data_IF_578025223900
#
_entry.id   IF_578025223900
#
_cell.length_a   1.000
_cell.length_b   1.000
_cell.length_c   1.000
_cell.angle_alpha   90.00
_cell.angle_beta   90.00
_cell.angle_gamma   90.00
#
_symmetry.space_group_name_H-M   'P 1'
#
loop_
_entity.id
_entity.type
_entity.pdbx_description
1 polymer ?
#
# COMPACT_ATOMS: atom_id res chain seq x y z
N UNK A 1 -38.09 14.57 -54.36
CA UNK A 1 -37.85 14.05 -53.01
C UNK A 1 -38.73 14.61 -52.08
N UNK A 2 -39.46 16.20 -52.05
CA UNK A 2 -40.71 16.19 -51.15
C UNK A 2 -41.71 14.62 -50.76
N UNK A 3 -41.93 14.28 -52.22
CA UNK A 3 -42.90 12.89 -52.14
C UNK A 3 -41.95 11.71 -51.69
N UNK A 4 -40.82 11.14 -51.52
CA UNK A 4 -40.07 10.43 -50.57
C UNK A 4 -40.35 10.59 -49.73
N UNK A 5 -40.12 11.60 -48.95
CA UNK A 5 -40.38 12.22 -47.58
C UNK A 5 -41.69 12.04 -46.80
N UNK A 6 -42.61 12.58 -47.77
CA UNK A 6 -43.91 12.09 -48.04
C UNK A 6 -44.06 10.47 -47.25
N UNK A 7 -43.54 9.43 -48.33
CA UNK A 7 -43.76 8.38 -47.93
C UNK A 7 -43.00 7.78 -47.19
N UNK A 8 -41.71 8.05 -46.62
CA UNK A 8 -41.20 7.68 -45.78
C UNK A 8 -41.91 8.47 -44.22
N UNK A 9 -42.58 9.69 -44.26
CA UNK A 9 -43.29 9.97 -43.01
C UNK A 9 -44.66 9.26 -42.45
N UNK A 10 -44.92 8.94 -43.86
CA UNK A 10 -46.35 7.31 -43.47
C UNK A 10 -45.97 6.14 -43.24
N UNK A 11 -44.30 5.80 -43.41
CA UNK A 11 -43.81 4.34 -43.65
C UNK A 11 -43.62 4.33 -41.82
N UNK A 12 -42.81 5.43 -41.21
CA UNK A 12 -42.37 5.36 -40.33
C UNK A 12 -43.11 6.89 -39.24
N UNK A 13 -43.97 6.76 -39.03
CA UNK A 13 -44.74 7.51 -38.15
C UNK A 13 -43.91 8.94 -37.93
N UNK A 14 -43.05 9.28 -38.81
CA UNK A 14 -42.08 10.69 -38.64
C UNK A 14 -40.97 10.88 -39.73
N UNK A 15 -40.88 12.31 -39.76
CA UNK A 15 -39.81 12.95 -40.41
C UNK A 15 -38.41 12.91 -40.25
N UNK A 16 -37.79 11.90 -39.42
CA UNK A 16 -36.41 11.61 -38.59
C UNK A 16 -35.53 10.92 -39.10
N UNK A 17 -34.78 11.31 -40.44
CA UNK A 17 -34.00 10.36 -41.24
C UNK A 17 -32.89 9.26 -40.80
N UNK A 18 -32.84 8.62 -40.19
CA UNK A 18 -31.19 7.93 -40.10
C UNK A 18 -30.05 8.05 -40.65
N UNK A 19 -29.05 8.27 -40.52
CA UNK A 19 -27.86 8.63 -41.48
C UNK A 19 -27.51 7.62 -42.47
N UNK A 20 -27.66 6.19 -41.40
CA UNK A 20 -27.65 4.95 -42.21
C UNK A 20 -28.98 4.41 -42.90
N UNK A 21 -29.92 5.29 -43.32
CA UNK A 21 -31.15 4.89 -44.05
C UNK A 21 -30.98 4.59 -45.52
N UNK A 22 -31.69 3.24 -46.02
CA UNK A 22 -31.18 2.27 -47.00
C UNK A 22 -31.17 3.68 -48.18
N UNK A 23 -31.89 4.96 -48.14
CA UNK A 23 -31.76 5.83 -49.37
C UNK A 23 -31.05 7.23 -48.56
N UNK A 24 -29.79 6.87 -49.08
CA UNK A 24 -28.75 7.71 -49.16
C UNK A 24 -29.11 9.78 -49.36
N UNK A 25 -30.00 9.11 -50.79
CA UNK A 25 -30.29 10.68 -50.80
C UNK A 25 -31.90 11.35 -49.89
N UNK A 26 -32.30 10.85 -49.37
CA UNK A 26 -33.33 11.19 -48.57
C UNK A 26 -32.61 11.58 -47.78
N UNK A 27 -31.62 10.77 -47.02
CA UNK A 27 -30.84 11.24 -45.52
C UNK A 27 -30.24 12.76 -46.23
N UNK A 28 -29.52 13.29 -47.55
CA UNK A 28 -29.15 14.21 -47.69
C UNK A 28 -29.79 15.08 -48.01
N UNK A 29 -31.14 15.06 -48.43
CA UNK A 29 -31.88 15.99 -48.43
C UNK A 29 -32.37 16.82 -47.36
N UNK A 30 -32.87 15.58 -46.82
CA UNK A 30 -33.33 15.51 -44.74
C UNK A 30 -32.37 16.41 -44.60
N UNK A 31 -31.03 16.16 -44.44
CA UNK A 31 -30.58 17.52 -43.86
C UNK A 31 -30.13 18.85 -44.46
N UNK A 32 -29.61 18.86 -45.97
CA UNK A 32 -30.28 19.80 -46.68
C UNK A 32 -31.36 21.24 -46.13
N UNK A 33 -32.71 20.43 -46.10
CA UNK A 33 -33.85 21.51 -45.72
C UNK A 33 -33.39 22.05 -43.83
N UNK A 34 -33.03 21.31 -43.22
CA UNK A 34 -32.38 22.10 -41.90
C UNK A 34 -31.21 22.78 -41.91
N UNK A 35 -30.36 22.51 -43.00
CA UNK A 35 -29.41 23.90 -43.07
C UNK A 35 -29.94 25.05 -43.90
N UNK A 36 -30.74 24.60 -44.30
CA UNK A 36 -31.61 26.00 -45.29
C UNK A 36 -32.53 26.79 -44.45
N UNK A 37 -32.83 26.00 -43.59
CA UNK A 37 -33.78 26.90 -42.44
C UNK A 37 -32.92 27.58 -41.39
N UNK A 38 -32.26 26.82 -40.86
CA UNK A 38 -31.15 27.58 -40.07
C UNK A 38 -30.45 28.47 -40.28
N UNK A 39 -29.88 28.75 -41.37
CA UNK A 39 -29.71 29.63 -42.56
C UNK A 39 -30.37 30.70 -42.99
N UNK A 40 -31.79 31.10 -42.76
CA UNK A 40 -33.03 31.46 -43.07
C UNK A 40 -33.24 31.92 -44.77
N UNK A 41 -32.75 31.03 -45.31
CA UNK A 41 -32.57 31.28 -47.13
C UNK A 41 -34.04 29.84 -46.92
N UNK A 42 -34.67 28.71 -46.65
CA UNK A 42 -35.65 28.38 -47.43
C UNK A 42 -36.61 28.93 -47.67
N UNK A 43 -37.13 28.77 -48.81
CA UNK A 43 -38.55 29.79 -49.49
C UNK A 43 -39.83 29.27 -48.64
N UNK A 44 -40.38 30.26 -48.12
CA UNK A 44 -42.16 30.58 -47.84
C UNK A 44 -42.78 28.88 -48.28
N UNK A 45 -42.86 29.16 -49.11
CA UNK A 45 -43.57 27.76 -49.92
C UNK A 45 -43.26 26.40 -49.68
N UNK A 46 -41.87 26.45 -49.41
CA UNK A 46 -41.10 25.05 -49.16
C UNK A 46 -41.30 24.89 -47.62
N UNK A 47 -41.39 26.21 -46.49
CA UNK A 47 -41.65 25.74 -45.40
C UNK A 47 -42.91 25.31 -45.26
N UNK A 48 -44.06 26.07 -45.92
CA UNK A 48 -45.42 25.71 -45.32
C UNK A 48 -45.59 24.13 -46.01
N UNK A 49 -45.19 23.94 -47.47
CA UNK A 49 -44.91 22.16 -47.67
C UNK A 49 -44.42 21.08 -46.74
N UNK A 50 -43.40 21.59 -46.31
CA UNK A 50 -42.70 20.89 -44.82
C UNK A 50 -43.55 21.12 -43.48
N UNK A 51 -43.88 21.96 -43.53
CA UNK A 51 -44.93 21.79 -42.66
C UNK A 51 -46.29 20.82 -42.24
N UNK A 52 -46.57 20.77 -43.46
CA UNK A 52 -47.97 19.52 -43.98
C UNK A 52 -47.66 18.31 -43.35
N UNK A 53 -46.46 17.91 -43.17
CA UNK A 53 -45.71 16.75 -42.83
C UNK A 53 -45.24 16.66 -41.76
N UNK A 54 -45.23 17.31 -40.54
CA UNK A 54 -44.65 17.71 -39.11
C UNK A 54 -43.26 17.61 -39.41
N UNK A 55 -42.38 18.00 -40.21
CA UNK A 55 -41.31 18.36 -40.61
C UNK A 55 -40.29 19.24 -39.50
N UNK A 56 -39.74 18.19 -38.62
CA UNK A 56 -38.79 18.55 -37.48
C UNK A 56 -37.48 19.15 -37.78
N UNK A 57 -37.52 20.59 -37.39
CA UNK A 57 -36.02 21.34 -38.04
C UNK A 57 -35.12 21.51 -36.95
N UNK A 58 -35.58 21.10 -35.95
CA UNK A 58 -34.96 20.61 -34.44
C UNK A 58 -33.71 19.95 -34.63
N UNK A 59 -32.90 19.51 -33.48
CA UNK A 59 -32.21 18.26 -33.00
C UNK A 59 -33.14 16.72 -33.51
N UNK A 60 -32.94 16.11 -34.72
CA UNK A 60 -33.62 14.68 -34.91
C UNK A 60 -32.77 14.17 -33.79
N UNK A 61 -31.92 13.73 -33.13
CA UNK A 61 -31.09 12.99 -32.58
C UNK A 61 -31.69 13.05 -31.00
N UNK A 62 -32.47 14.18 -30.93
CA UNK A 62 -33.02 14.28 -29.72
C UNK A 62 -34.94 13.65 -29.51
N UNK A 63 -35.26 13.88 -30.72
CA UNK A 63 -36.49 13.26 -30.99
C UNK A 63 -36.54 11.32 -31.04
N UNK A 64 -35.34 11.14 -31.84
CA UNK A 64 -34.86 9.77 -31.65
C UNK A 64 -34.90 9.19 -30.63
N UNK A 65 -34.17 9.56 -29.75
CA UNK A 65 -33.76 9.21 -28.03
C UNK A 65 -35.04 9.37 -27.61
N UNK A 66 -35.87 10.20 -27.95
CA UNK A 66 -37.27 10.45 -27.18
C UNK A 66 -38.46 9.16 -27.36
N UNK A 67 -38.36 9.24 -28.79
CA UNK A 67 -39.00 8.08 -29.15
C UNK A 67 -38.36 6.80 -28.83
N UNK A 68 -37.07 5.96 -28.67
CA UNK A 68 -36.57 5.07 -28.06
C UNK A 68 -36.43 5.41 -26.57
N UNK A 69 -36.55 6.02 -26.10
CA UNK A 69 -37.34 6.21 -24.66
C UNK A 69 -38.79 6.08 -24.08
N UNK A 70 -39.31 6.11 -25.27
CA UNK A 70 -40.97 5.94 -25.03
C UNK A 70 -41.45 4.40 -25.26
N UNK A 71 -40.78 3.97 -26.10
CA UNK A 71 -40.66 2.50 -27.14
C UNK A 71 -40.30 1.61 -25.68
N UNK A 72 -39.65 1.98 -25.10
CA UNK A 72 -38.86 1.37 -23.80
C UNK A 72 -39.52 1.78 -22.37
N UNK A 73 -40.66 2.14 -22.51
CA UNK A 73 -41.06 2.67 -21.35
C UNK A 73 -43.17 1.91 -21.54
N UNK A 74 -43.10 2.00 -22.52
CA UNK A 74 -44.50 1.14 -23.61
C UNK A 74 -43.85 -0.04 -22.50
N UNK A 75 -43.15 -0.35 -23.30
CA UNK A 75 -42.95 -2.08 -23.05
C UNK A 75 -42.52 -2.39 -21.56
N UNK A 76 -42.53 -1.16 -20.89
CA UNK A 76 -42.55 -0.85 -19.28
C UNK A 76 -43.92 -1.29 -19.06
N UNK A 77 -44.62 -0.30 -19.38
CA UNK A 77 -46.46 -0.09 -19.24
C UNK A 77 -46.62 -1.39 -19.36
N UNK A 78 -46.91 -1.91 -20.74
CA UNK A 78 -46.88 -3.55 -20.86
C UNK A 78 -46.91 -4.69 -19.66
N UNK A 79 -46.03 -4.68 -19.65
CA UNK A 79 -45.39 -5.32 -18.22
C UNK A 79 -46.19 -5.36 -17.20
N UNK A 80 -46.13 -3.78 -16.48
CA UNK A 80 -46.67 -3.00 -15.43
C UNK A 80 -48.77 -3.98 -15.91
N UNK A 81 -49.10 -3.20 -16.63
CA UNK A 81 -50.53 -3.48 -17.36
C UNK A 81 -50.66 -5.29 -16.72
N UNK A 82 -49.88 -6.14 -17.20
CA UNK A 82 -49.76 -7.65 -17.32
C UNK A 82 -49.79 -8.24 -15.82
N UNK A 83 -48.76 -7.38 -14.97
CA UNK A 83 -48.28 -8.19 -13.42
C UNK A 83 -48.77 -7.02 -12.54
N UNK A 84 -48.91 -6.17 -12.64
CA UNK A 84 -49.23 -5.08 -11.64
C UNK A 84 -47.81 -4.17 -10.34
N UNK A 85 -46.39 -4.95 -11.33
CA UNK A 85 -45.17 -4.58 -10.95
C UNK A 85 -44.64 -3.62 -12.16
N UNK A 86 -44.13 -2.39 -12.11
CA UNK A 86 -43.19 -1.73 -12.68
C UNK A 86 -42.06 -1.68 -12.40
N UNK A 87 -41.76 -2.59 -11.46
CA UNK A 87 -39.75 -2.95 -10.64
C UNK A 87 -39.21 -4.54 -11.35
N UNK A 88 -38.85 -4.19 -12.60
CA UNK A 88 -37.83 -4.86 -12.92
C UNK A 88 -36.66 -5.76 -12.13
N UNK A 89 -36.10 -6.65 -11.74
CA UNK A 89 -35.04 -7.08 -11.29
C UNK A 89 -34.23 -6.86 -12.54
N UNK A 90 -32.88 -7.06 -11.95
CA UNK A 90 -31.97 -7.06 -13.35
C UNK A 90 -31.37 -8.32 -13.73
N UNK A 91 -31.70 -8.50 -15.50
CA UNK A 91 -31.40 -9.94 -15.26
C UNK A 91 -29.98 -10.32 -16.30
N UNK A 92 -28.92 -10.31 -15.81
CA UNK A 92 -27.59 -11.10 -16.53
C UNK A 92 -27.34 -11.82 -17.66
N UNK A 93 -28.19 -13.10 -17.95
CA UNK A 93 -28.40 -13.39 -19.36
C UNK A 93 -29.47 -12.96 -20.22
N UNK A 94 -28.81 -12.82 -21.54
CA UNK A 94 -29.00 -12.14 -22.87
C UNK A 94 -30.45 -13.05 -23.33
N UNK A 95 -30.51 -14.34 -22.70
CA UNK A 95 -31.71 -14.82 -23.64
C UNK A 95 -32.93 -14.47 -22.69
N UNK A 96 -33.07 -13.83 -21.42
CA UNK A 96 -33.72 -14.13 -20.78
C UNK A 96 -35.05 -12.67 -21.74
N UNK A 97 -35.91 -12.93 -21.74
CA UNK A 97 -37.64 -12.26 -22.23
C UNK A 97 -36.97 -10.89 -22.35
N UNK A 98 -36.72 -10.22 -20.61
CA UNK A 98 -36.71 -9.36 -19.83
C UNK A 98 -35.39 -8.50 -19.38
N UNK A 99 -34.17 -8.89 -20.47
CA UNK A 99 -33.25 -8.87 -20.48
C UNK A 99 -33.19 -7.15 -20.71
N UNK A 100 -33.09 -6.50 -21.71
CA UNK A 100 -33.42 -5.30 -22.49
C UNK A 100 -34.05 -4.40 -20.93
N UNK A 101 -35.70 -4.94 -21.18
CA UNK A 101 -36.19 -3.56 -20.22
C UNK A 101 -35.68 -3.51 -18.98
N UNK A 102 -35.25 -4.99 -18.04
CA UNK A 102 -34.35 -4.83 -17.04
C UNK A 102 -32.88 -4.14 -16.98
N UNK A 103 -32.15 -3.65 -18.01
CA UNK A 103 -30.88 -3.32 -18.09
C UNK A 103 -31.34 -1.67 -18.10
N UNK A 104 -32.76 -1.60 -19.41
CA UNK A 104 -33.15 -0.01 -19.22
C UNK A 104 -33.68 0.06 -18.01
N UNK A 105 -34.01 -0.41 -16.98
CA UNK A 105 -35.11 0.15 -15.92
C UNK A 105 -34.03 0.67 -15.02
N UNK A 106 -32.62 -0.43 -14.87
CA UNK A 106 -31.29 -0.27 -14.42
C UNK A 106 -30.62 1.01 -14.51
N UNK A 107 -30.45 1.35 -15.77
CA UNK A 107 -29.95 2.72 -16.52
C UNK A 107 -30.89 3.94 -15.85
N UNK A 108 -32.33 3.85 -16.13
CA UNK A 108 -33.16 4.90 -15.86
C UNK A 108 -32.76 5.56 -14.23
N UNK A 109 -32.51 4.52 -13.38
CA UNK A 109 -32.34 4.61 -12.05
C UNK A 109 -31.09 5.64 -11.96
N UNK A 110 -30.66 4.93 -12.40
CA UNK A 110 -28.67 6.02 -12.47
C UNK A 110 -28.89 7.11 -13.29
N UNK A 111 -29.72 7.29 -14.36
CA UNK A 111 -29.65 8.83 -14.46
C UNK A 111 -30.36 9.98 -13.56
N UNK A 112 -31.91 9.01 -12.94
CA UNK A 112 -32.14 9.64 -11.62
C UNK A 112 -31.39 10.25 -10.78
N UNK A 113 -30.96 9.24 -10.14
CA UNK A 113 -29.47 9.14 -9.15
C UNK A 113 -28.52 10.60 -9.81
N UNK A 114 -28.21 10.78 -11.12
CA UNK A 114 -27.65 11.97 -11.43
C UNK A 114 -27.61 13.05 -11.85
N UNK A 115 -29.36 13.28 -11.69
CA UNK A 115 -30.37 14.47 -12.26
C UNK A 115 -30.17 14.42 -13.93
N UNK A 116 -29.83 13.46 -14.56
CA UNK A 116 -30.12 13.32 -15.80
C UNK A 116 -31.31 13.19 -16.79
N UNK A 117 -32.23 12.60 -15.91
CA UNK A 117 -33.65 12.57 -16.73
C UNK A 117 -34.14 13.81 -16.67
N UNK A 118 -35.24 14.35 -17.69
CA UNK A 118 -36.30 15.03 -18.03
C UNK A 118 -37.28 15.10 -17.48
N UNK A 119 -38.04 16.11 -16.93
CA UNK A 119 -39.04 16.31 -16.08
C UNK A 119 -39.87 15.09 -16.23
N UNK A 120 -40.56 15.00 -17.59
CA UNK A 120 -41.33 14.57 -18.25
C UNK A 120 -41.27 12.94 -18.31
N UNK A 121 -40.28 12.80 -18.39
CA UNK A 121 -39.71 11.58 -17.85
C UNK A 121 -40.41 10.73 -16.67
N UNK A 122 -39.91 11.97 -15.85
CA UNK A 122 -39.73 11.38 -13.82
C UNK A 122 -41.41 11.33 -13.92
N UNK A 123 -42.38 11.66 -14.27
CA UNK A 123 -43.87 12.08 -14.50
C UNK A 123 -44.24 11.27 -14.80
N UNK A 124 -43.62 10.57 -16.60
CA UNK A 124 -44.45 9.01 -16.76
C UNK A 124 -44.13 7.67 -16.06
N UNK A 125 -43.04 7.90 -15.63
CA UNK A 125 -42.73 6.85 -14.86
C UNK A 125 -43.11 6.91 -13.17
N UNK A 126 -43.52 7.57 -12.57
CA UNK A 126 -44.32 7.70 -11.43
C UNK A 126 -45.75 7.64 -11.83
N UNK A 127 -46.17 7.98 -13.04
CA UNK A 127 -47.87 7.46 -13.61
C UNK A 127 -48.10 5.98 -12.90
N UNK A 128 -47.19 5.29 -13.21
CA UNK A 128 -47.03 3.89 -13.23
C UNK A 128 -46.57 3.27 -12.04
N UNK A 129 -46.31 3.67 -11.11
CA UNK A 129 -45.69 3.61 -9.49
C UNK A 129 -44.57 3.05 -9.86
N UNK A 130 -43.50 3.85 -10.52
CA UNK A 130 -42.07 3.12 -10.74
C UNK A 130 -41.68 3.88 -9.15
N UNK A 131 -40.83 2.64 -8.93
CA UNK A 131 -39.94 3.09 -7.67
C UNK A 131 -38.67 3.18 -8.40
N UNK A 132 -38.17 4.54 -8.03
CA UNK A 132 -36.41 4.40 -7.95
C UNK A 132 -35.44 3.67 -6.72
N UNK A 133 -36.55 3.50 -6.26
CA UNK A 133 -35.71 2.71 -4.99
C UNK A 133 -36.23 1.20 -4.67
N UNK A 134 -35.53 -0.06 -5.61
CA UNK A 134 -35.99 -1.15 -5.16
C UNK A 134 -35.11 -1.52 -3.63
N UNK A 135 -36.25 -1.80 -2.78
CA UNK A 135 -35.58 -2.45 -1.35
C UNK A 135 -36.08 -4.08 -2.10
N UNK A 136 -34.27 -4.67 -1.81
CA UNK A 136 -34.52 -6.27 -1.80
C UNK A 136 -33.66 -6.64 -3.09
N UNK A 137 -33.25 -5.84 -4.01
CA UNK A 137 -32.21 -6.41 -5.62
C UNK A 137 -31.05 -5.50 -5.14
N UNK A 138 -29.60 -5.88 -4.29
CA UNK A 138 -28.75 -5.21 -4.11
C UNK A 138 -28.56 -4.32 -3.48
N UNK A 139 -28.89 -3.86 -2.49
CA UNK A 139 -29.40 -2.66 -2.03
C UNK A 139 -28.18 -2.10 -1.71
N UNK A 140 -28.08 -0.97 -2.64
CA UNK A 140 -27.49 0.70 -2.37
C UNK A 140 -28.07 1.52 -1.90
N UNK A 141 -29.19 0.75 -1.37
CA UNK A 141 -30.31 1.84 -0.27
C UNK A 141 -29.88 1.54 1.24
N UNK A 142 -29.32 2.04 1.33
CA UNK A 142 -29.01 2.61 2.86
C UNK A 142 -29.78 3.68 3.23
N UNK A 143 -30.80 3.50 3.74
CA UNK A 143 -31.55 4.18 5.14
C UNK A 143 -30.62 3.09 6.08
N UNK A 144 -29.95 4.07 6.95
CA UNK A 144 -28.58 3.82 7.38
C UNK A 144 -28.30 2.56 8.41
N UNK A 145 -28.32 1.41 7.52
CA UNK A 145 -27.71 0.20 8.42
C UNK A 145 -26.30 0.15 9.15
N UNK A 146 -25.44 1.70 9.22
CA UNK A 146 -24.68 1.43 9.93
C UNK A 146 -25.01 1.85 11.37
N UNK A 147 -26.01 1.97 12.07
CA UNK A 147 -26.15 1.78 13.50
C UNK A 147 -26.55 0.15 13.71
N UNK A 148 -27.17 -0.32 12.70
CA UNK A 148 -27.33 -1.86 12.72
C UNK A 148 -26.14 -2.56 13.17
N UNK A 149 -25.55 -2.22 12.22
CA UNK A 149 -23.48 -2.43 12.35
C UNK A 149 -23.26 -2.61 13.44
N UNK A 150 -23.19 -1.09 14.13
CA UNK A 150 -22.71 -0.84 14.97
C UNK A 150 -23.24 -1.27 15.96
N UNK A 151 -24.47 -1.80 16.62
CA UNK A 151 -24.95 -2.82 17.70
C UNK A 151 -24.35 -4.36 17.40
N UNK A 152 -24.17 -4.92 16.10
CA UNK A 152 -23.53 -5.78 15.99
C UNK A 152 -22.10 -6.30 16.26
N UNK A 153 -21.43 -4.86 16.29
CA UNK A 153 -19.91 -4.45 16.32
C UNK A 153 -19.78 -4.27 18.08
N UNK A 154 -20.76 -3.90 18.88
CA UNK A 154 -20.61 -3.80 20.49
C UNK A 154 -21.22 -5.56 20.87
N UNK A 155 -21.93 -6.51 20.13
CA UNK A 155 -22.06 -7.69 20.42
C UNK A 155 -21.22 -8.57 19.92
N UNK A 156 -19.92 -8.02 19.13
CA UNK A 156 -19.30 -8.92 18.80
C UNK A 156 -18.33 -8.42 19.97
N UNK A 157 -17.56 -7.14 20.33
CA UNK A 157 -16.80 -7.12 21.39
C UNK A 157 -17.38 -7.01 22.36
N UNK A 158 -18.16 -7.77 22.50
CA UNK A 158 -19.01 -8.67 24.27
C UNK A 158 -18.70 -9.74 24.39
N UNK A 159 -18.64 -10.32 23.39
CA UNK A 159 -18.12 -11.91 23.08
C UNK A 159 -16.94 -12.39 22.92
N UNK A 160 -16.06 -11.18 21.90
CA UNK A 160 -14.67 -11.74 21.80
C UNK A 160 -13.20 -11.01 22.78
N UNK A 161 -14.11 -9.75 23.36
CA UNK A 161 -13.31 -8.86 23.81
C UNK A 161 -12.88 -7.37 23.08
N UNK A 162 -12.84 -7.68 21.80
CA UNK A 162 -12.09 -6.60 21.30
C UNK A 162 -12.98 -6.26 20.31
N UNK A 163 -13.15 -5.00 18.90
CA UNK A 163 -13.73 -5.23 17.70
C UNK A 163 -13.04 -5.64 16.80
N UNK A 164 -11.96 -6.05 16.44
CA UNK A 164 -11.52 -6.87 15.45
C UNK A 164 -12.08 -7.78 14.51
N UNK A 165 -12.69 -7.80 13.98
CA UNK A 165 -13.76 -8.64 12.96
C UNK A 165 -13.14 -8.99 12.10
N UNK A 166 -12.47 -10.19 11.94
CA UNK A 166 -11.91 -11.29 10.58
C UNK A 166 -12.59 -10.26 9.43
N UNK A 167 -12.34 -10.39 8.07
CA UNK A 167 -12.91 -10.08 6.99
C UNK A 167 -13.56 -11.33 6.42
N UNK A 168 -12.63 -12.39 6.87
CA UNK A 168 -13.33 -13.93 6.35
C UNK A 168 -13.83 -15.01 7.48
N UNK A 169 -14.23 -14.16 8.58
CA UNK A 169 -15.28 -14.92 9.79
C UNK A 169 -16.37 -15.38 9.06
N UNK A 170 -16.18 -16.32 9.71
CA UNK A 170 -17.56 -17.28 8.41
C UNK A 170 -18.89 -17.87 9.09
N UNK A 171 -19.24 -17.19 10.51
CA UNK A 171 -19.72 -17.59 11.67
C UNK A 171 -20.84 -16.36 11.10
N UNK A 172 -22.50 -16.86 10.89
CA UNK A 172 -23.52 -16.34 10.28
C UNK A 172 -23.75 -15.22 10.99
N UNK A 173 -23.98 -14.92 12.17
CA UNK A 173 -24.43 -14.35 13.19
C UNK A 173 -23.42 -12.89 12.40
N UNK A 174 -22.15 -12.82 12.44
CA UNK A 174 -21.52 -11.89 12.36
C UNK A 174 -20.75 -11.52 10.79
N UNK A 175 -22.13 -12.12 9.46
CA UNK A 175 -21.27 -12.72 8.41
C UNK A 175 -21.57 -10.95 7.89
N UNK A 176 -20.01 -10.83 7.36
CA UNK A 176 -20.08 -9.35 6.62
C UNK A 176 -19.15 -8.04 7.47
N UNK A 177 -19.78 -8.15 8.98
CA UNK A 177 -19.32 -7.34 9.76
C UNK A 177 -17.25 -6.89 9.73
N UNK A 178 -16.83 -7.76 9.53
CA UNK A 178 -15.23 -7.40 9.40
C UNK A 178 -14.62 -6.64 7.81
N UNK A 179 -15.77 -6.88 6.76
CA UNK A 179 -15.79 -5.90 5.60
C UNK A 179 -16.23 -5.02 5.63
N UNK A 180 -17.52 -4.55 6.46
CA UNK A 180 -17.99 -3.33 7.03
C UNK A 180 -17.00 -2.46 7.24
N UNK A 181 -16.27 -2.98 9.06
CA UNK A 181 -15.19 -1.97 9.54
C UNK A 181 -13.97 -1.83 8.63
N UNK A 182 -13.61 -2.86 7.67
CA UNK A 182 -12.77 -2.43 6.96
C UNK A 182 -12.97 -1.35 5.57
N UNK A 183 -14.29 -1.16 5.64
CA UNK A 183 -14.92 0.08 4.97
C UNK A 183 -14.58 1.20 5.85
N UNK A 184 -14.90 1.23 6.76
CA UNK A 184 -15.03 2.42 7.51
C UNK A 184 -13.66 3.17 7.76
N UNK A 185 -12.72 2.09 8.13
CA UNK A 185 -11.07 2.49 8.36
C UNK A 185 -10.61 3.08 6.95
N UNK A 186 -11.30 2.39 6.01
CA UNK A 186 -10.81 2.55 4.47
C UNK A 186 -11.05 4.22 4.70
N UNK A 187 -12.44 4.30 4.88
CA UNK A 187 -13.02 5.28 4.83
C UNK A 187 -12.20 7.23 5.61
N UNK A 188 -12.46 6.58 6.85
CA UNK A 188 -11.50 7.38 7.56
C UNK A 188 -10.36 8.24 7.24
N UNK A 189 -9.38 6.86 6.61
CA UNK A 189 -7.84 7.19 6.38
C UNK A 189 -8.28 8.14 4.67
N UNK A 190 -8.85 8.15 4.13
CA UNK A 190 -9.51 9.04 2.80
C UNK A 190 -10.13 10.16 3.12
N UNK A 191 -10.30 10.29 4.61
CA UNK A 191 -11.43 12.09 4.66
C UNK A 191 -12.42 11.24 4.01
N UNK A 192 -12.84 10.50 3.70
CA UNK A 192 -14.02 10.47 2.96
C UNK A 192 -15.37 11.01 3.34
N UNK A 193 -16.46 11.85 3.16
CA UNK A 193 -17.47 12.46 3.83
C UNK A 193 -18.70 11.88 4.09
N UNK A 194 -18.57 10.42 3.72
CA UNK A 194 -19.89 9.78 4.45
C UNK A 194 -19.51 9.62 5.68
N UNK A 195 -18.15 9.06 6.21
CA UNK A 195 -17.82 8.70 7.40
C UNK A 195 -18.16 10.22 8.28
N UNK A 196 -18.84 10.51 8.98
CA UNK A 196 -19.11 11.78 9.54
C UNK A 196 -18.94 11.43 11.05
N UNK A 197 -18.39 13.14 11.74
CA UNK A 197 -18.10 13.21 13.05
C UNK A 197 -18.44 12.08 14.26
N UNK A 198 -20.02 12.37 14.10
CA UNK A 198 -20.90 11.39 15.34
C UNK A 198 -20.10 9.65 15.07
N UNK A 199 -20.18 9.51 13.82
CA UNK A 199 -20.10 8.25 13.33
C UNK A 199 -18.51 7.72 14.00
N UNK A 200 -17.45 8.69 13.96
CA UNK A 200 -15.99 8.87 14.20
C UNK A 200 -16.54 8.40 15.36
N UNK A 201 -16.72 9.14 16.39
CA UNK A 201 -16.93 9.40 18.13
C UNK A 201 -17.38 8.20 18.46
N UNK A 202 -18.56 7.71 17.93
CA UNK A 202 -19.08 6.50 17.84
C UNK A 202 -17.98 5.04 18.19
N UNK A 203 -17.48 5.25 16.73
CA UNK A 203 -16.42 3.98 16.50
C UNK A 203 -15.34 4.00 17.70
N UNK A 204 -14.84 5.13 17.66
CA UNK A 204 -13.88 5.59 19.19
C UNK A 204 -14.31 4.71 20.41
N UNK A 205 -15.66 5.62 20.68
CA UNK A 205 -15.89 5.32 22.09
C UNK A 205 -16.25 3.73 22.52
N UNK A 206 -16.81 3.01 21.16
CA UNK A 206 -16.19 1.19 20.86
C UNK A 206 -14.71 0.71 21.45
N UNK A 207 -13.73 1.90 20.89
CA UNK A 207 -12.43 1.24 20.80
C UNK A 207 -12.08 0.45 19.38
N UNK A 208 -12.72 0.87 18.11
CA UNK A 208 -11.87 0.72 17.00
C UNK A 208 -10.98 1.21 16.83
N UNK A 209 -9.86 0.39 16.70
CA UNK A 209 -8.72 0.75 16.39
C UNK A 209 -8.79 1.09 14.57
N UNK A 210 -8.10 2.43 14.20
CA UNK A 210 -8.23 2.94 13.03
C UNK A 210 -7.46 2.15 12.49
N UNK A 211 -5.77 2.52 12.68
CA UNK A 211 -4.59 2.00 11.82
C UNK A 211 -4.13 0.56 12.70
N UNK A 212 -4.61 -0.35 11.71
CA UNK A 212 -4.56 -2.18 12.15
C UNK A 212 -3.00 -2.57 12.04
N UNK A 213 -2.29 -1.43 11.12
CA UNK A 213 -0.86 -1.69 11.09
C UNK A 213 -0.03 -1.26 12.04
N UNK A 214 -0.44 -0.08 12.72
CA UNK A 214 -0.01 0.56 14.18
C UNK A 214 0.06 -0.18 15.46
N UNK A 215 -1.52 -1.03 14.92
CA UNK A 215 -2.28 -1.44 16.36
C UNK A 215 -0.93 -2.90 16.59
N UNK A 216 -1.33 -3.56 15.21
CA UNK A 216 -0.33 -4.69 14.73
C UNK A 216 1.08 -4.88 15.29
N UNK A 217 1.52 -4.18 15.37
CA UNK A 217 2.77 -3.60 15.15
C UNK A 217 3.37 -3.42 16.74
N UNK A 218 2.48 -2.44 17.53
CA UNK A 218 2.42 -2.45 19.21
C UNK A 218 2.24 -3.89 19.59
N UNK A 219 1.66 -4.41 19.23
CA UNK A 219 1.33 -5.88 19.97
C UNK A 219 2.73 -6.76 19.54
N UNK A 220 3.59 -6.55 18.72
CA UNK A 220 4.81 -6.90 18.37
C UNK A 220 5.87 -6.39 19.49
N UNK A 221 5.99 -5.38 19.44
CA UNK A 221 6.59 -4.87 20.13
C UNK A 221 6.35 -5.05 21.62
N UNK A 222 5.08 -5.07 22.24
CA UNK A 222 4.94 -5.63 23.16
C UNK A 222 5.58 -6.91 23.66
N UNK A 223 5.04 -7.94 22.85
CA UNK A 223 5.77 -9.18 22.83
C UNK A 223 7.59 -8.98 22.74
N UNK A 224 8.10 -8.32 22.21
CA UNK A 224 9.32 -8.42 22.34
C UNK A 224 9.83 -7.60 23.75
N UNK A 225 9.29 -6.84 24.00
CA UNK A 225 9.72 -6.96 25.57
C UNK A 225 9.73 -7.55 26.78
N UNK A 226 8.18 -8.35 26.58
CA UNK A 226 8.25 -9.46 27.37
C UNK A 226 9.07 -10.04 27.27
N UNK A 227 9.64 -10.79 25.75
CA UNK A 227 10.29 -11.72 25.98
C UNK A 227 12.38 -11.27 26.43
N UNK A 228 11.99 -10.07 26.33
CA UNK A 228 13.33 -9.50 26.69
C UNK A 228 13.60 -9.29 28.11
N UNK A 229 12.06 -8.86 28.66
CA UNK A 229 12.43 -9.18 30.00
C UNK A 229 12.64 -10.57 30.83
N UNK A 230 12.16 -11.89 30.23
CA UNK A 230 12.03 -13.14 30.57
C UNK A 230 13.67 -13.57 30.21
N UNK A 231 13.80 -13.57 28.73
CA UNK A 231 15.65 -14.03 28.34
C UNK A 231 16.77 -13.03 28.27
N UNK A 232 16.57 -11.58 28.63
CA UNK A 232 17.54 -10.40 29.21
C UNK A 232 18.32 -9.86 27.25
N UNK A 233 16.99 -10.38 26.22
CA UNK A 233 17.68 -10.35 24.93
C UNK A 233 16.69 -10.41 24.05
N UNK A 234 16.96 -10.08 22.60
CA UNK A 234 15.87 -9.74 21.23
C UNK A 234 16.39 -11.14 20.30
N UNK A 235 16.97 -12.23 20.81
CA UNK A 235 16.98 -13.45 20.19
C UNK A 235 16.27 -14.58 20.06
N UNK A 236 15.29 -14.40 19.24
CA UNK A 236 13.60 -15.02 19.47
C UNK A 236 14.17 -15.99 18.19
N UNK A 237 14.00 -17.23 18.39
CA UNK A 237 14.33 -18.46 17.32
C UNK A 237 12.97 -18.08 16.40
N UNK A 238 13.38 -18.49 14.60
CA UNK A 238 12.75 -17.99 13.94
C UNK A 238 11.55 -18.98 14.07
N UNK A 239 11.42 -20.19 14.82
CA UNK A 239 10.56 -21.42 14.71
C UNK A 239 10.06 -21.70 16.63
N UNK A 240 10.15 -19.98 16.87
CA UNK A 240 9.97 -19.82 18.78
C UNK A 240 8.81 -21.11 19.14
N UNK A 241 8.67 -21.74 19.52
CA UNK A 241 7.56 -22.36 20.29
C UNK A 241 6.18 -21.80 20.70
N UNK A 242 6.17 -21.29 21.73
CA UNK A 242 5.17 -20.28 22.17
C UNK A 242 4.22 -19.20 20.69
N UNK A 243 5.22 -19.20 19.71
CA UNK A 243 4.22 -18.39 18.76
C UNK A 243 5.22 -18.28 17.53
N UNK A 244 5.28 -19.40 16.42
CA UNK A 244 6.05 -19.56 15.55
C UNK A 244 5.93 -18.37 14.51
N UNK A 245 4.31 -17.48 14.37
CA UNK A 245 4.37 -16.35 13.43
C UNK A 245 5.39 -15.38 13.94
N UNK A 246 5.16 -14.96 15.48
CA UNK A 246 6.13 -14.05 16.02
C UNK A 246 7.55 -14.44 15.77
N UNK A 247 7.85 -15.62 15.93
CA UNK A 247 9.63 -15.57 15.58
C UNK A 247 9.87 -15.45 14.43
N UNK A 248 9.01 -15.97 13.18
CA UNK A 248 8.63 -16.17 11.90
C UNK A 248 8.95 -14.09 11.72
N UNK A 249 8.34 -13.68 11.80
CA UNK A 249 8.17 -11.93 11.75
C UNK A 249 9.21 -11.39 12.47
N UNK A 250 9.94 -11.77 13.71
CA UNK A 250 11.33 -11.33 14.17
C UNK A 250 12.29 -11.45 13.10
N UNK A 251 12.73 -12.91 12.64
CA UNK A 251 13.43 -13.30 12.03
C UNK A 251 13.37 -12.35 10.15
N UNK A 252 12.26 -11.90 9.70
CA UNK A 252 12.37 -11.68 9.02
C UNK A 252 12.62 -9.57 8.95
N UNK A 253 12.32 -9.52 10.08
CA UNK A 253 12.54 -8.21 10.49
C UNK A 253 14.06 -8.14 10.47
N UNK A 254 14.76 -9.15 10.90
CA UNK A 254 15.91 -9.13 11.75
C UNK A 254 16.66 -9.15 10.02
N UNK A 255 16.36 -9.45 9.25
CA UNK A 255 16.69 -10.11 7.61
C UNK A 255 16.76 -9.25 6.56
N UNK A 256 15.41 -9.30 6.43
CA UNK A 256 14.85 -7.87 5.57
C UNK A 256 14.75 -6.62 6.11
N UNK A 257 14.56 -6.39 7.21
CA UNK A 257 14.57 -4.71 7.94
C UNK A 257 13.02 -4.19 7.40
N UNK A 258 12.76 -3.08 7.90
CA UNK A 258 11.66 -2.58 7.60
C UNK A 258 11.55 -1.31 7.15
N UNK A 259 11.17 -1.08 6.26
CA UNK A 259 10.76 0.35 5.00
C UNK A 259 10.11 1.45 5.88
N UNK A 260 9.80 1.10 6.77
CA UNK A 260 8.65 2.45 7.26
C UNK A 260 9.80 2.80 8.69
N UNK A 261 9.29 4.37 8.48
CA UNK A 261 10.68 5.18 9.43
C UNK A 261 10.39 4.94 11.20
N UNK A 262 9.07 5.39 11.03
CA UNK A 262 8.36 5.27 12.52
C UNK A 262 8.60 3.84 12.69
N UNK A 263 8.48 2.16 12.43
CA UNK A 263 8.60 1.09 12.96
C UNK A 263 10.17 1.33 13.65
N UNK A 264 11.42 1.67 12.32
CA UNK A 264 12.68 1.77 13.16
C UNK A 264 12.91 2.80 14.51
N UNK A 265 12.43 3.78 13.90
CA UNK A 265 12.32 4.44 15.49
C UNK A 265 11.90 3.87 16.55
N UNK A 266 10.52 3.52 16.68
CA UNK A 266 9.88 2.47 17.35
C UNK A 266 10.62 1.51 18.37
N UNK A 267 11.34 0.57 17.45
CA UNK A 267 12.42 -0.39 17.70
C UNK A 267 13.56 -0.41 18.22
N UNK A 268 14.18 1.04 18.12
CA UNK A 268 15.29 1.71 18.30
C UNK A 268 14.91 2.36 20.04
N UNK A 269 14.16 2.67 20.45
CA UNK A 269 13.06 3.33 21.51
C UNK A 269 13.73 1.87 22.71
N UNK A 270 13.12 1.09 22.61
CA UNK A 270 12.65 -0.32 22.99
C UNK A 270 14.62 -0.96 22.99
N UNK A 271 15.35 -0.92 22.43
CA UNK A 271 16.86 -1.23 22.16
C UNK A 271 16.73 -2.33 21.02
N UNK A 272 16.14 -2.57 19.86
CA UNK A 272 16.26 -3.30 18.95
C UNK A 272 16.40 -2.52 18.28
N UNK A 273 18.21 -3.10 17.55
CA UNK A 273 18.90 -2.39 16.38
C UNK A 273 19.24 -2.90 15.16
N UNK A 274 18.88 -4.03 15.51
CA UNK A 274 19.22 -5.06 14.71
C UNK A 274 18.49 -5.37 12.81
N UNK A 275 17.61 -4.01 12.68
CA UNK A 275 16.79 -4.05 11.06
C UNK A 275 17.68 -4.02 9.73
N UNK A 276 18.06 -5.55 9.24
CA UNK A 276 17.77 -5.12 7.99
C UNK A 276 19.49 -5.81 7.56
N UNK A 277 19.78 -6.94 7.55
CA UNK A 277 20.50 -7.18 6.80
C UNK A 277 20.62 -6.82 4.97
N UNK A 278 20.67 -5.47 4.77
CA UNK A 278 21.23 -4.93 3.26
C UNK A 278 22.84 -5.29 3.14
N UNK A 279 23.86 -6.08 2.24
CA UNK A 279 24.63 -6.80 1.70
C UNK A 279 26.00 -6.66 2.75
N UNK A 280 26.87 -8.41 2.54
CA UNK A 280 27.93 -7.97 3.14
C UNK A 280 28.73 -7.02 3.18
N UNK A 281 28.55 -5.84 1.91
CA UNK A 281 29.55 -4.70 1.56
C UNK A 281 28.89 -3.22 2.50
N UNK A 282 28.40 -3.73 3.62
CA UNK A 282 27.74 -2.47 4.64
C UNK A 282 27.78 -2.99 5.87
N UNK A 283 28.68 -3.86 6.37
CA UNK A 283 28.93 -4.02 7.47
C UNK A 283 29.78 -3.93 8.46
N UNK A 284 30.39 -2.54 7.53
CA UNK A 284 31.13 -1.69 8.30
C UNK A 284 30.71 -0.39 9.04
N UNK A 285 30.49 -0.43 10.51
CA UNK A 285 30.58 0.53 10.89
C UNK A 285 28.88 0.57 11.88
N UNK A 286 28.13 -0.50 12.13
CA UNK A 286 26.82 -0.95 13.01
C UNK A 286 27.38 -0.89 14.62
N UNK A 287 25.85 -0.25 15.24
CA UNK A 287 26.27 -0.61 16.45
C UNK A 287 25.67 -2.58 16.74
N UNK A 288 27.19 -3.16 16.86
CA UNK A 288 26.27 -4.69 17.04
C UNK A 288 26.17 -4.62 18.32
N UNK A 289 25.05 -5.98 18.88
CA UNK A 289 24.89 -5.73 20.42
C UNK A 289 26.21 -6.20 21.39
N UNK A 290 27.21 -6.44 20.42
CA UNK A 290 28.97 -6.46 21.65
C UNK A 290 29.47 -4.79 21.80
N UNK A 291 29.05 -4.28 20.67
CA UNK A 291 29.32 -2.44 20.58
C UNK A 291 28.64 -2.13 22.01
N UNK A 292 27.14 -1.80 21.57
CA UNK A 292 26.18 -1.78 22.92
C UNK A 292 26.39 -2.44 24.12
N UNK A 293 26.63 -3.34 24.84
CA UNK A 293 26.93 -4.15 25.47
C UNK A 293 28.33 -3.38 26.17
N UNK A 294 29.16 -3.42 25.03
CA UNK A 294 30.82 -2.14 25.71
C UNK A 294 30.47 -1.22 25.95
N UNK A 295 29.83 -0.46 25.47
CA UNK A 295 29.06 1.02 25.60
C UNK A 295 27.97 1.16 27.20
N UNK A 296 27.48 -0.18 27.47
CA UNK A 296 26.57 0.12 29.12
C UNK A 296 27.73 0.10 29.84
N UNK A 297 28.63 -1.05 29.37
CA UNK A 297 29.71 -1.46 30.61
C UNK A 297 30.22 -0.29 30.52
N UNK A 298 30.57 0.97 29.81
CA UNK A 298 31.69 2.12 29.51
C UNK A 298 30.71 3.19 30.69
N UNK A 299 29.56 3.13 30.91
CA UNK A 299 28.61 4.47 30.94
C UNK A 299 28.50 3.93 32.69
N UNK A 300 28.81 2.57 33.50
CA UNK A 300 29.18 2.36 34.53
C UNK A 300 30.63 2.89 35.60
N UNK A 301 31.20 3.26 34.56
CA UNK A 301 32.51 3.51 34.72
C UNK A 301 32.76 5.27 34.63
N UNK A 302 33.81 5.35 36.27
CA UNK A 302 33.46 7.35 36.26
C UNK A 302 34.39 7.90 35.49
N UNK A 303 35.19 7.29 34.84
CA UNK A 303 36.17 7.61 33.38
C UNK A 303 35.89 6.64 32.39
N UNK A 304 35.26 6.76 31.54
CA UNK A 304 35.09 6.13 30.37
C UNK A 304 36.08 6.28 28.95
N UNK A 305 36.73 7.44 29.32
CA UNK A 305 37.76 7.95 28.68
C UNK A 305 38.87 6.78 28.40
N UNK A 306 39.02 5.72 28.74
CA UNK A 306 40.16 4.99 28.97
C UNK A 306 41.22 4.76 28.11
N UNK A 307 42.87 4.97 28.60
CA UNK A 307 43.77 4.55 28.25
C UNK A 307 44.18 3.26 27.38
N UNK A 308 44.61 3.16 26.70
CA UNK A 308 44.83 1.92 25.51
C UNK A 308 45.31 0.48 26.97
N UNK A 309 45.99 1.25 27.75
CA UNK A 309 46.99 0.37 28.95
C UNK A 309 46.18 0.11 29.94
N UNK A 310 45.30 0.43 30.31
CA UNK A 310 44.93 0.57 31.90
C UNK A 310 44.37 -0.76 32.24
N UNK A 311 44.79 -0.88 33.33
CA UNK A 311 44.80 -2.19 34.03
C UNK A 311 43.40 -2.68 34.97
N UNK A 312 42.62 -1.56 34.89
CA UNK A 312 41.40 -2.16 35.91
C UNK A 312 40.36 -2.46 34.83
N UNK A 313 40.39 -1.84 33.76
CA UNK A 313 39.62 -2.46 32.84
C UNK A 313 40.34 -2.71 30.97
N UNK A 314 41.10 -3.92 31.25
CA UNK A 314 42.05 -4.12 30.01
C UNK A 314 41.28 -4.47 28.29
N UNK A 315 40.09 -4.88 28.81
CA UNK A 315 39.37 -5.46 27.86
C UNK A 315 38.44 -4.31 26.71
N UNK A 316 38.05 -3.41 27.43
CA UNK A 316 37.05 -1.92 27.45
C UNK A 316 38.08 -0.93 26.49
N UNK A 317 39.35 -0.86 27.66
CA UNK A 317 40.72 0.18 27.36
C UNK A 317 40.59 -0.17 25.87
N UNK A 318 40.86 -1.42 25.42
CA UNK A 318 41.47 -1.78 24.29
C UNK A 318 40.10 -2.13 23.15
N UNK A 319 39.01 -2.06 23.25
CA UNK A 319 37.58 -1.69 23.09
C UNK A 319 37.83 0.18 22.76
N UNK A 320 37.45 0.67 23.65
CA UNK A 320 37.99 2.32 23.59
C UNK A 320 38.73 2.88 22.22
N UNK A 321 39.97 2.32 22.58
CA UNK A 321 41.02 2.55 21.21
C UNK A 321 40.52 2.46 20.23
N UNK A 322 40.68 0.98 20.25
CA UNK A 322 39.96 0.79 18.46
C UNK A 322 38.72 1.81 18.35
N UNK A 323 37.58 1.95 19.08
CA UNK A 323 36.49 2.83 18.75
C UNK A 323 37.63 4.44 18.09
N UNK A 324 38.57 4.83 18.58
CA UNK A 324 38.95 6.23 18.82
C UNK A 324 39.64 6.03 16.86
N UNK A 325 40.60 4.86 16.75
CA UNK A 325 41.19 4.13 15.73
C UNK A 325 40.03 3.99 14.73
N UNK A 326 38.97 3.22 14.49
CA UNK A 326 38.23 3.49 13.77
C UNK A 326 37.49 5.09 13.16
N UNK A 327 37.40 5.67 14.34
CA UNK A 327 37.00 7.10 13.90
C UNK A 327 38.00 7.91 12.99
N UNK A 328 39.73 7.22 13.09
CA UNK A 328 40.29 8.09 12.56
C UNK A 328 40.32 8.04 11.10
N UNK A 329 39.81 6.68 10.74
CA UNK A 329 40.01 6.08 9.33
C UNK A 329 38.66 6.28 8.89
N UNK A 330 37.45 6.74 9.74
CA UNK A 330 36.89 7.32 8.99
C UNK A 330 35.64 6.42 8.78
N UNK A 331 36.14 4.82 9.28
CA UNK A 331 34.75 3.94 9.27
C UNK A 331 33.86 3.89 10.68
N UNK A 332 33.97 5.04 11.54
CA UNK A 332 33.09 4.93 12.51
C UNK A 332 32.15 5.59 12.39
N UNK A 333 30.36 5.36 12.44
CA UNK A 333 29.26 6.06 11.90
C UNK A 333 28.98 7.17 13.24
N UNK A 334 27.89 8.08 12.19
CA UNK A 334 27.73 9.31 12.94
C UNK A 334 26.85 9.05 14.72
N UNK A 335 26.08 7.53 14.17
CA UNK A 335 25.76 7.55 15.58
C UNK A 335 26.28 7.08 16.48
N UNK A 336 27.19 6.00 16.06
CA UNK A 336 28.57 5.58 16.96
C UNK A 336 29.48 6.98 18.09
N UNK A 337 29.56 7.63 16.49
CA UNK A 337 30.14 8.92 16.96
C UNK A 337 29.52 10.08 17.88
N UNK A 338 28.08 10.08 17.86
CA UNK A 338 27.39 10.51 18.95
C UNK A 338 27.58 9.90 20.79
N UNK A 339 26.91 8.67 20.47
CA UNK A 339 27.28 7.58 21.42
C UNK A 339 28.32 8.31 22.33
N UNK A 340 29.64 8.18 21.49
CA UNK A 340 30.77 8.32 22.43
C UNK A 340 30.86 9.80 22.42
N UNK A 341 30.70 10.73 22.05
CA UNK A 341 30.58 12.11 21.96
C UNK A 341 30.11 12.60 23.84
N UNK A 342 28.48 11.65 23.99
CA UNK A 342 27.86 11.52 24.96
C UNK A 342 28.36 11.36 26.19
N UNK A 343 29.32 10.60 26.45
CA UNK A 343 30.27 10.15 27.15
C UNK A 343 31.35 10.74 26.99
N UNK A 344 31.68 11.61 26.72
CA UNK A 344 32.91 12.61 26.58
C UNK A 344 34.44 11.44 26.44
N UNK A 345 34.06 11.02 25.64
CA UNK A 345 35.01 10.18 25.03
C UNK A 345 36.11 10.99 24.10
N UNK A 346 36.80 11.34 24.34
CA UNK A 346 37.78 12.14 23.17
C UNK A 346 38.43 11.20 21.88
N UNK A 347 37.90 11.94 20.82
CA UNK A 347 38.00 11.41 19.63
C UNK A 347 39.35 12.20 18.71
N UNK A 348 40.04 11.60 18.20
CA UNK A 348 41.29 11.88 17.68
C UNK A 348 41.23 12.07 16.08
N UNK A 349 41.82 13.23 15.48
CA UNK A 349 41.63 13.99 14.27
C UNK A 349 41.53 12.80 13.21
N UNK A 350 40.80 13.15 12.05
CA UNK A 350 40.83 11.86 11.15
C UNK A 350 41.97 12.10 10.06
N UNK A 351 42.53 11.10 10.01
CA UNK A 351 44.03 10.72 8.93
C UNK A 351 43.31 10.92 7.38
N UNK A 352 44.09 12.03 6.20
CA UNK A 352 44.35 12.12 5.26
C UNK A 352 44.80 10.75 4.62
N UNK A 353 45.51 9.96 4.75
CA UNK A 353 46.32 8.85 3.91
C UNK A 353 46.06 7.47 4.76
N UNK A 354 45.09 6.79 3.71
CA UNK A 354 44.83 5.55 3.77
C UNK A 354 46.06 4.35 3.68
N UNK A 355 46.31 3.68 4.89
CA UNK A 355 47.51 2.57 4.80
C UNK A 355 47.51 1.28 5.19
N UNK A 356 46.60 0.76 4.24
CA UNK A 356 45.94 -0.66 4.20
C UNK A 356 47.02 -1.49 5.01
N UNK A 357 47.95 -1.45 4.56
CA UNK A 357 49.48 -3.04 4.32
C UNK A 357 49.19 -2.68 6.57
N UNK A 358 49.59 -1.53 7.84
CA UNK A 358 49.47 -1.36 8.63
C UNK A 358 48.93 -1.93 9.11
N UNK A 359 46.98 -1.31 8.58
CA UNK A 359 45.78 -1.92 8.86
C UNK A 359 45.64 -2.85 9.54
N UNK A 360 45.88 -4.22 8.28
CA UNK A 360 45.76 -5.57 8.13
C UNK A 360 46.56 -6.18 9.45
N UNK A 361 48.02 -5.94 9.49
CA UNK A 361 49.12 -5.90 10.25
C UNK A 361 48.47 -6.09 11.78
N UNK A 362 48.28 -4.76 12.22
CA UNK A 362 47.64 -4.71 13.30
C UNK A 362 46.36 -5.96 13.87
N UNK A 363 45.51 -5.75 12.58
CA UNK A 363 44.35 -7.02 12.79
C UNK A 363 44.24 -7.88 13.39
N UNK A 364 45.77 -8.39 12.62
CA UNK A 364 46.38 -9.68 12.63
C UNK A 364 46.87 -10.21 13.97
N UNK A 365 47.48 -9.27 14.57
CA UNK A 365 48.82 -9.23 16.30
C UNK A 365 47.67 -9.30 17.17
N UNK A 366 46.21 -8.69 16.80
CA UNK A 366 45.15 -8.27 17.57
C UNK A 366 44.57 -9.59 17.75
N UNK A 367 43.95 -10.45 16.63
CA UNK A 367 44.18 -11.48 16.50
C UNK A 367 44.51 -12.63 17.42
N UNK A 368 45.88 -12.82 16.94
CA UNK A 368 46.75 -13.80 18.02
C UNK A 368 47.19 -13.52 18.74
N UNK A 369 46.64 -11.96 19.54
CA UNK A 369 46.47 -12.35 21.41
C UNK A 369 45.03 -12.65 21.40
N UNK A 370 43.97 -12.54 20.61
CA UNK A 370 43.22 -13.31 21.60
C UNK A 370 42.68 -14.58 21.12
N UNK A 371 43.02 -15.20 20.64
CA UNK A 371 42.88 -16.74 19.40
C UNK A 371 44.24 -17.53 19.78
N UNK A 372 45.10 -16.84 20.40
CA UNK A 372 47.08 -17.43 19.61
C UNK A 372 46.82 -18.03 18.48
N UNK A 373 47.49 -19.34 18.32
CA UNK A 373 47.36 -19.97 17.12
C UNK A 373 46.88 -20.16 15.94
N UNK A 374 45.36 -20.09 16.17
CA UNK A 374 43.59 -20.80 15.67
C UNK A 374 44.49 -19.59 14.29
N UNK A 375 43.94 -20.46 13.37
CA UNK A 375 44.07 -19.97 11.78
C UNK A 375 42.52 -18.44 12.17
N UNK A 376 43.22 -17.59 11.35
CA UNK A 376 42.16 -16.35 10.43
C UNK A 376 41.70 -17.17 9.51
N UNK A 377 40.29 -17.65 9.34
CA UNK A 377 39.23 -18.02 8.87
C UNK A 377 38.48 -16.99 8.37
N UNK A 378 37.86 -17.42 6.84
CA UNK A 378 37.40 -16.33 6.21
C UNK A 378 35.85 -16.18 6.82
N UNK A 379 35.70 -16.75 7.58
CA UNK A 379 34.63 -16.67 8.79
C UNK A 379 34.62 -15.97 9.78
N UNK A 380 35.83 -15.22 9.91
CA UNK A 380 36.58 -14.53 11.31
C UNK A 380 36.14 -12.87 10.30
N UNK A 381 37.25 -13.24 9.30
CA UNK A 381 37.09 -11.70 8.67
C UNK A 381 37.57 -12.11 7.31
N UNK A 382 36.87 -11.78 6.27
CA UNK A 382 37.22 -12.06 4.66
C UNK A 382 38.33 -11.52 4.32
N UNK A 383 37.93 -9.96 4.45
CA UNK A 383 38.86 -9.28 3.71
C UNK A 383 40.85 -8.98 4.06
N UNK A 384 40.81 -10.02 5.43
CA UNK A 384 41.88 -9.87 5.81
C UNK A 384 42.07 -11.47 5.23
N UNK A 385 41.66 -12.44 5.25
CA UNK A 385 41.89 -13.78 4.98
C UNK A 385 42.04 -13.83 3.74
N UNK A 386 41.43 -12.80 2.53
CA UNK A 386 41.41 -12.81 0.92
C UNK A 386 43.12 -11.99 1.06
N UNK A 387 43.21 -11.25 1.68
CA UNK A 387 44.85 -10.15 1.73
C UNK A 387 45.89 -10.93 2.53
N UNK A 388 45.40 -12.09 3.59
CA UNK A 388 47.07 -13.04 3.68
C UNK A 388 47.11 -13.71 2.88
N UNK A 389 45.94 -14.47 1.85
CA UNK A 389 46.06 -15.32 0.56
C UNK A 389 46.91 -14.83 -0.31
N UNK A 390 46.81 -13.62 -0.12
CA UNK A 390 47.31 -12.47 -1.37
C UNK A 390 48.57 -12.52 -1.37
N UNK A 391 49.11 -12.35 0.40
CA UNK A 391 50.64 -11.81 0.93
C UNK A 391 51.28 -13.23 0.83
N UNK A 392 50.22 -14.70 0.96
CA UNK A 392 51.43 -15.98 0.95
C UNK A 392 51.22 -15.96 -0.43
N UNK A 393 50.63 -15.81 -1.66
CA UNK A 393 51.23 -15.47 -2.77
C UNK A 393 52.32 -14.95 -3.40
N UNK A 394 52.12 -13.66 -3.22
CA UNK A 394 53.28 -12.84 -3.32
C UNK A 394 54.79 -13.22 -2.75
N UNK A 395 54.73 -14.03 -1.49
CA UNK A 395 55.36 -14.51 -0.93
C UNK A 395 56.16 -15.60 -2.19
N UNK A 396 54.96 -16.49 -2.76
CA UNK A 396 56.04 -17.75 -3.65
C UNK A 396 56.17 -17.10 -4.70
N UNK A 397 55.51 -15.82 -5.36
CA UNK A 397 56.15 -15.21 -5.94
C UNK A 397 57.54 -14.62 -5.80
N UNK A 398 58.00 -14.30 -4.70
CA UNK A 398 58.93 -13.61 -4.69
C UNK A 398 58.75 -12.29 -4.68
N UNK A 399 57.94 -11.54 -5.00
CA UNK A 399 57.37 -10.29 -4.92
C UNK A 399 57.15 -9.57 -3.55
N UNK A 400 57.36 -10.14 -2.90
CA UNK A 400 57.62 -9.13 -1.27
C UNK A 400 58.92 -8.40 -1.05
N UNK A 401 58.98 -7.63 -0.44
CA UNK A 401 59.82 -6.68 0.58
C UNK A 401 60.21 -7.67 1.64
N UNK A 402 61.73 -7.89 1.72
CA UNK A 402 62.33 -8.19 2.98
C UNK A 402 61.60 -8.65 4.07
N UNK A 403 61.41 -6.81 4.64
CA UNK A 403 60.78 -6.49 5.90
C UNK A 403 58.96 -6.89 5.95
N UNK A 404 58.49 -7.05 5.08
CA UNK A 404 57.25 -7.47 5.27
C UNK A 404 56.90 -8.84 5.30
N UNK A 405 58.03 -9.94 4.87
CA UNK A 405 58.23 -11.05 4.62
C UNK A 405 58.43 -11.33 6.50
N UNK A 406 59.53 -10.64 7.18
CA UNK A 406 59.88 -11.17 8.44
C UNK A 406 58.80 -10.28 9.09
N UNK A 407 58.24 -9.88 9.31
CA UNK A 407 56.46 -9.53 9.56
C UNK A 407 55.43 -11.02 9.65
N UNK A 408 55.49 -11.10 8.28
CA UNK A 408 54.68 -11.72 8.47
C UNK A 408 54.77 -13.08 8.85
N UNK A 409 55.99 -14.14 8.79
CA UNK A 409 56.84 -14.68 9.66
C UNK A 409 56.38 -14.76 11.05
N UNK A 410 57.02 -13.43 11.49
CA UNK A 410 56.74 -12.67 12.91
C UNK A 410 54.94 -13.49 13.23
N UNK A 411 54.23 -13.01 12.65
CA UNK A 411 52.79 -13.29 12.84
C UNK A 411 52.51 -14.73 12.71
N UNK A 412 52.91 -15.55 12.45
CA UNK A 412 52.92 -17.17 11.85
C UNK A 412 51.89 -17.32 10.65
N UNK A 413 52.00 -16.63 10.03
CA UNK A 413 51.38 -16.07 8.68
C UNK A 413 51.87 -16.87 7.14
N UNK A 414 53.32 -16.39 7.49
CA UNK A 414 54.06 -17.62 6.64
C UNK A 414 54.89 -18.34 7.45
N UNK A 415 55.58 -20.02 6.74
CA UNK A 415 55.88 -20.60 7.53
C UNK A 415 57.77 -20.48 7.62
N UNK A 416 58.26 -20.03 8.97
CA UNK A 416 59.91 -20.79 9.02
C UNK A 416 60.41 -21.41 7.66
N UNK A 417 60.59 -21.74 6.80
CA UNK A 417 61.68 -22.53 5.59
C UNK A 417 62.79 -22.66 6.29
#
# INVERSE_FOLDING_TARGET
MFKKMQQFQLENKHCTVPRDYKDRTLYGWYRKQKLLFEAGILPKEHLEKLKTIDFYFGDAHELYWERKWLDSYNQLLEIYKKTGVSNIKRYKDNKHPLFYISNWVALERGKYKNSKLKDWQIEKLESIGFQWVMTGVRNLNKADDWLEKLALLEDYKSEFGDCNVSQTLKTLKYKGLGKWLNDQRTSYKKKRKFLTKDRIELLEDMGVVWDMDVYNFEKLIKQLLEYKNEFGNFNIPSNYKPNPNFGNYVYRLKTKGTKQNWKIERLHQIGFFEIGTKSKKEKEGHITLNWFNNLEKLKKINNPDLKKDDKEYPKLAKWVHYQKRTFRYGRLKDEQIKELEKLNIRLPNRSKKRKRWDEFIEIIELFREEYGSQPITAEFDKEIYDWINQQKSNYKSKSLKIEKVNKLKELRILNDE
#
